data_IF_129009704335
#
_entry.id   IF_129009704335
#
_cell.length_a   1.000
_cell.length_b   1.000
_cell.length_c   1.000
_cell.angle_alpha   90.00
_cell.angle_beta   90.00
_cell.angle_gamma   90.00
#
_symmetry.space_group_name_H-M   'P 1'
#
loop_
_entity.id
_entity.type
_entity.pdbx_description
1 polymer ?
#
# COMPACT_ATOMS: atom_id res chain seq x y z
N UNK A 1 -0.85 -14.90 21.30
CA UNK A 1 0.36 -14.48 22.15
C UNK A 1 1.43 -14.21 21.13
N UNK A 2 1.36 -12.85 20.54
CA UNK A 2 2.53 -13.10 19.65
C UNK A 2 3.70 -14.15 19.86
N UNK A 3 4.76 -14.58 18.88
CA UNK A 3 5.62 -15.84 19.79
C UNK A 3 7.07 -15.16 19.43
N UNK A 4 8.01 -15.75 20.65
CA UNK A 4 9.38 -15.28 20.24
C UNK A 4 9.83 -14.96 18.48
N UNK A 5 10.12 -13.62 18.66
CA UNK A 5 10.35 -13.44 17.16
C UNK A 5 9.41 -12.56 16.31
N UNK A 6 8.14 -11.90 16.64
CA UNK A 6 7.63 -10.94 16.23
C UNK A 6 7.89 -9.01 16.40
N UNK A 7 8.42 -9.26 18.01
CA UNK A 7 8.87 -7.84 18.23
C UNK A 7 10.59 -7.69 18.41
N UNK A 8 10.96 -6.95 17.67
CA UNK A 8 12.16 -6.89 17.61
C UNK A 8 13.59 -6.39 19.09
N UNK A 9 12.73 -4.90 19.63
CA UNK A 9 13.25 -4.25 20.96
C UNK A 9 12.44 -4.00 22.19
N UNK A 10 11.39 -4.85 21.78
CA UNK A 10 9.93 -4.54 22.75
C UNK A 10 8.80 -3.79 22.22
N UNK A 11 9.47 -2.83 20.91
CA UNK A 11 8.12 -2.00 20.32
C UNK A 11 8.00 -2.08 18.94
N UNK A 12 8.98 -2.34 18.43
CA UNK A 12 9.03 -2.50 16.90
C UNK A 12 8.59 -3.55 16.39
N UNK A 13 8.03 -4.19 15.41
CA UNK A 13 7.73 -5.41 14.72
C UNK A 13 8.71 -5.80 14.30
N UNK A 14 9.05 -6.97 13.84
CA UNK A 14 9.97 -7.74 13.70
C UNK A 14 9.46 -7.92 11.34
N UNK A 15 10.38 -8.35 11.07
CA UNK A 15 9.72 -8.55 9.72
C UNK A 15 8.53 -9.22 9.50
N UNK A 16 8.88 -10.34 10.06
CA UNK A 16 7.63 -11.00 10.37
C UNK A 16 6.37 -11.16 10.92
N UNK A 17 6.37 -9.91 12.02
CA UNK A 17 5.47 -9.43 12.59
C UNK A 17 4.69 -8.31 11.96
N UNK A 18 5.51 -7.58 11.13
CA UNK A 18 4.87 -6.41 9.86
C UNK A 18 3.88 -7.28 9.08
N UNK A 19 4.75 -8.47 8.33
CA UNK A 19 3.73 -9.68 7.32
C UNK A 19 2.64 -9.38 8.22
N UNK A 20 2.29 -10.18 9.23
CA UNK A 20 0.70 -10.77 10.05
C UNK A 20 0.30 -9.54 10.19
N UNK A 21 0.35 -8.47 10.52
CA UNK A 21 -0.35 -6.95 11.00
C UNK A 21 -0.46 -6.95 9.23
N UNK A 22 0.19 -6.97 8.59
CA UNK A 22 -0.75 -6.27 6.79
C UNK A 22 -1.41 -6.97 6.53
N UNK A 23 -1.50 -8.40 6.94
CA UNK A 23 -2.24 -9.64 6.51
C UNK A 23 -3.73 -8.98 7.00
N UNK A 24 -3.67 -8.61 8.04
CA UNK A 24 -4.84 -9.16 9.52
C UNK A 24 -5.43 -7.34 8.94
N UNK A 25 -4.73 -6.53 8.53
CA UNK A 25 -4.98 -4.81 7.90
C UNK A 25 -6.10 -5.30 6.65
N UNK A 26 -5.25 -5.60 4.97
CA UNK A 26 -6.04 -6.09 4.57
C UNK A 26 -7.01 -6.82 4.31
N UNK A 27 -7.05 -7.78 5.23
CA UNK A 27 -8.64 -8.75 5.37
C UNK A 27 -9.52 -7.45 5.95
N UNK A 28 -9.33 -7.13 6.87
CA UNK A 28 -10.47 -6.15 7.31
C UNK A 28 -10.47 -5.05 6.51
N UNK A 29 -10.08 -4.74 5.33
CA UNK A 29 -10.16 -3.39 4.56
C UNK A 29 -10.71 -3.92 3.26
N UNK A 30 -10.66 -5.24 2.81
CA UNK A 30 -11.46 -5.89 1.66
C UNK A 30 -12.50 -6.64 2.39
N UNK A 31 -12.82 -7.15 3.57
CA UNK A 31 -14.18 -7.91 3.89
C UNK A 31 -15.03 -6.87 4.38
N UNK A 32 -14.79 -5.55 4.85
CA UNK A 32 -15.75 -4.74 5.29
C UNK A 32 -16.23 -4.20 4.18
N UNK A 33 -17.53 -4.03 4.37
CA UNK A 33 -18.97 -3.27 3.47
C UNK A 33 -18.98 -1.80 3.83
N UNK A 34 -17.88 -1.09 4.42
CA UNK A 34 -18.00 0.12 4.56
C UNK A 34 -18.01 0.75 3.33
N UNK A 35 -18.92 2.19 3.72
CA UNK A 35 -19.16 3.19 2.52
C UNK A 35 -18.74 4.57 3.38
N UNK A 36 -17.72 5.41 2.52
CA UNK A 36 -16.77 5.06 1.75
C UNK A 36 -15.78 4.05 2.53
N UNK A 37 -15.64 3.10 1.56
CA UNK A 37 -14.56 1.99 1.55
C UNK A 37 -13.01 2.69 1.89
N UNK A 38 -12.66 2.16 2.63
CA UNK A 38 -10.82 2.34 2.86
C UNK A 38 -9.57 1.46 2.17
N UNK A 39 -10.38 0.53 1.60
CA UNK A 39 -9.49 -0.50 0.34
C UNK A 39 -9.55 1.21 -0.90
N UNK A 40 -7.44 0.69 -0.61
CA UNK A 40 -7.35 2.04 -1.64
C UNK A 40 -7.90 1.91 -3.04
N UNK A 41 -8.32 0.88 -3.63
CA UNK A 41 -8.61 1.15 -5.20
C UNK A 41 -10.17 1.25 -5.18
N UNK A 42 -10.93 1.64 -3.98
CA UNK A 42 -11.87 2.45 -3.73
C UNK A 42 -11.99 3.98 -3.30
N UNK A 43 -10.95 4.09 -3.02
CA UNK A 43 -10.59 5.91 -3.28
C UNK A 43 -10.61 6.49 -3.97
N UNK A 44 -10.94 7.66 -4.30
CA UNK A 44 -10.63 9.22 -5.23
C UNK A 44 -9.05 9.04 -5.20
N UNK A 45 -8.43 9.37 -6.20
CA UNK A 45 -6.83 9.76 -6.22
C UNK A 45 -6.79 11.14 -6.26
N UNK A 46 -6.29 11.23 -5.04
CA UNK A 46 -5.93 13.19 -4.81
C UNK A 46 -5.47 13.93 -5.50
N UNK A 47 -4.49 13.22 -6.61
CA UNK A 47 -3.58 13.57 -7.57
C UNK A 47 -3.42 13.05 -8.84
N UNK A 48 -4.84 12.65 -9.64
CA UNK A 48 -4.86 12.16 -10.85
C UNK A 48 -4.43 12.88 -11.87
N UNK A 49 -4.49 14.24 -11.70
CA UNK A 49 -3.74 15.45 -13.15
C UNK A 49 -2.01 14.77 -13.30
N UNK A 50 -1.62 15.09 -14.58
CA UNK A 50 -0.02 14.19 -14.77
C UNK A 50 0.36 15.80 -14.27
N UNK A 51 1.94 15.92 -13.82
CA UNK A 51 2.35 17.30 -13.74
C UNK A 51 4.28 16.74 -14.26
N UNK A 52 4.26 17.93 -14.42
CA UNK A 52 5.66 18.31 -14.48
C UNK A 52 6.72 17.75 -13.91
N UNK A 53 6.53 17.21 -12.51
CA UNK A 53 7.23 16.86 -11.65
C UNK A 53 7.20 15.15 -11.64
N UNK A 54 6.36 14.97 -12.53
CA UNK A 54 6.12 13.19 -12.55
C UNK A 54 7.43 12.81 -13.24
N UNK A 55 7.01 11.22 -13.13
CA UNK A 55 7.62 10.22 -13.84
C UNK A 55 8.31 10.53 -15.15
N UNK A 56 9.46 10.60 -15.33
CA UNK A 56 9.81 10.89 -17.43
C UNK A 56 9.69 9.55 -18.09
N UNK A 57 9.19 9.42 -18.49
CA UNK A 57 9.00 8.12 -19.81
C UNK A 57 10.12 8.05 -20.51
N UNK A 58 10.35 6.96 -21.26
CA UNK A 58 11.22 6.47 -21.74
C UNK A 58 11.39 7.45 -23.13
N UNK A 59 10.54 8.15 -23.54
CA UNK A 59 10.67 8.97 -24.65
C UNK A 59 11.35 10.54 -24.20
N UNK A 60 11.74 10.58 -22.98
CA UNK A 60 12.23 11.96 -22.28
C UNK A 60 11.34 12.94 -22.25
N UNK A 61 10.17 12.55 -23.13
CA UNK A 61 9.32 13.79 -23.27
C UNK A 61 7.99 13.97 -22.68
N UNK A 62 7.22 12.77 -22.38
CA UNK A 62 6.15 12.97 -21.56
C UNK A 62 6.41 12.52 -20.27
N UNK A 63 5.42 12.39 -19.75
CA UNK A 63 5.77 12.39 -17.64
C UNK A 63 4.31 11.11 -17.87
N UNK A 64 4.33 10.56 -16.37
CA UNK A 64 3.64 9.67 -16.20
C UNK A 64 3.61 9.89 -14.51
N UNK A 65 2.08 9.76 -14.13
CA UNK A 65 1.29 10.33 -12.94
C UNK A 65 1.42 8.65 -12.45
N UNK A 66 2.49 8.50 -10.72
CA UNK A 66 2.22 7.16 -10.45
C UNK A 66 0.91 6.50 -9.70
N UNK A 67 0.04 7.57 -9.40
CA UNK A 67 -0.30 7.98 -8.45
C UNK A 67 -1.78 6.38 -8.46
N UNK A 68 -1.87 5.98 -9.48
CA UNK A 68 -2.41 4.38 -9.90
C UNK A 68 -1.54 3.03 -9.99
N UNK A 69 -0.50 3.51 -9.92
CA UNK A 69 0.42 2.16 -9.93
C UNK A 69 0.41 1.42 -8.52
N UNK A 70 0.30 0.11 -9.34
CA UNK A 70 0.38 -1.07 -8.12
C UNK A 70 1.77 -1.27 -8.33
N UNK A 71 1.80 -1.37 -6.84
CA UNK A 71 3.49 -1.68 -6.31
C UNK A 71 3.51 -2.84 -6.42
N UNK A 72 4.76 -3.37 -6.71
CA UNK A 72 5.32 -5.44 -6.59
C UNK A 72 5.64 -5.09 -5.05
N UNK A 73 4.80 -6.01 -4.15
CA UNK A 73 5.51 -5.69 -2.56
C UNK A 73 5.20 -7.39 -2.49
N UNK A 74 5.81 -8.02 -1.23
CA UNK A 74 5.69 -9.38 -1.04
C UNK A 74 4.46 -10.07 -0.24
N UNK A 75 3.50 -9.04 0.16
CA UNK A 75 2.00 -8.99 0.19
C UNK A 75 1.36 -7.96 -0.59
N UNK A 76 0.48 -8.56 -1.64
CA UNK A 76 -0.47 -7.55 -2.46
C UNK A 76 -1.22 -6.98 -1.98
N UNK A 77 -1.68 -5.59 -1.80
CA UNK A 77 -2.85 -4.79 -1.18
C UNK A 77 -3.76 -4.62 -2.02
N UNK A 78 -4.14 -5.21 -2.89
CA UNK A 78 -4.87 -5.50 -4.59
C UNK A 78 -5.89 -6.07 -4.69
#
# INVERSE_FOLDING_TARGET
MPGDGDIKDGIHLSAEGSKMVVEEILKVLMEAEWVPSLHWKCMPTEFAVDSPYDLVASDGKTTRNPSEWTFHREIQWD
#
